data_IF_473140293066
#
_entry.id   IF_473140293066
#
_cell.length_a   1.000
_cell.length_b   1.000
_cell.length_c   1.000
_cell.angle_alpha   90.00
_cell.angle_beta   90.00
_cell.angle_gamma   90.00
#
_symmetry.space_group_name_H-M   'P 1'
#
loop_
_entity.id
_entity.type
_entity.pdbx_description
1 polymer ?
#
# COMPACT_ATOMS: atom_id res chain seq x y z
N UNK A 1 -15.70 -4.24 9.58
CA UNK A 1 -14.49 -3.20 9.88
C UNK A 1 -13.67 -3.16 9.17
N UNK A 2 -13.30 -3.92 8.26
CA UNK A 2 -12.37 -4.25 6.98
C UNK A 2 -12.59 -3.77 5.56
N UNK A 3 -13.86 -3.02 5.50
CA UNK A 3 -14.29 -2.51 4.22
C UNK A 3 -14.13 -1.08 4.04
N UNK A 4 -13.48 -0.33 5.16
CA UNK A 4 -13.70 1.43 4.82
C UNK A 4 -12.47 1.23 5.99
N UNK A 5 -11.39 2.52 5.71
CA UNK A 5 -10.09 2.94 6.41
C UNK A 5 -11.10 3.36 7.72
N UNK A 6 -12.44 4.30 7.39
CA UNK A 6 -12.58 5.36 9.02
C UNK A 6 -13.08 4.22 10.43
N UNK A 7 -12.83 3.03 9.78
CA UNK A 7 -13.27 1.75 11.49
C UNK A 7 -12.07 2.39 12.03
N UNK A 8 -10.59 2.00 11.41
CA UNK A 8 -9.53 1.98 12.16
C UNK A 8 -8.88 3.67 12.51
N UNK A 9 -9.72 4.32 11.57
CA UNK A 9 -9.29 6.05 12.13
C UNK A 9 -10.03 6.80 13.01
N UNK A 10 -11.11 5.89 13.02
CA UNK A 10 -11.95 6.41 14.22
C UNK A 10 -11.82 5.66 15.33
N UNK A 11 -12.30 4.69 15.39
CA UNK A 11 -12.40 3.65 16.38
C UNK A 11 -10.53 3.18 17.60
N UNK A 12 -9.66 3.36 16.16
CA UNK A 12 -8.19 2.76 16.59
C UNK A 12 -7.42 4.48 17.12
N UNK A 13 -7.71 5.21 16.52
CA UNK A 13 -7.39 6.80 16.57
C UNK A 13 -8.14 6.99 18.40
N UNK A 14 -9.57 6.57 18.25
CA UNK A 14 -9.93 7.29 19.58
C UNK A 14 -9.27 6.16 21.03
N UNK A 15 -8.93 4.77 20.74
CA UNK A 15 -8.45 4.04 21.37
C UNK A 15 -6.99 4.54 21.97
N UNK A 16 -6.20 4.75 20.85
CA UNK A 16 -5.00 5.28 21.09
C UNK A 16 -4.94 6.23 22.09
N UNK A 17 -5.98 7.47 21.50
CA UNK A 17 -6.30 8.85 22.49
C UNK A 17 -6.39 8.46 23.84
N UNK A 18 -7.41 7.91 23.86
CA UNK A 18 -7.75 7.29 25.32
C UNK A 18 -6.67 6.42 26.02
N UNK A 19 -5.94 5.72 25.37
CA UNK A 19 -4.77 5.25 25.83
C UNK A 19 -3.58 5.75 26.24
N UNK A 20 -3.41 6.66 25.08
CA UNK A 20 -1.84 8.21 25.57
C UNK A 20 -2.62 8.80 26.87
N UNK A 21 -3.96 9.45 26.85
CA UNK A 21 -4.26 10.19 27.71
C UNK A 21 -4.84 9.35 29.33
N UNK A 22 -5.17 8.41 29.01
CA UNK A 22 -5.18 7.82 30.90
C UNK A 22 -4.25 6.65 31.16
N UNK A 23 -3.13 6.85 30.42
CA UNK A 23 -1.71 6.10 31.08
C UNK A 23 -1.95 5.05 30.89
N UNK A 24 -3.09 3.69 30.83
CA UNK A 24 -3.57 2.60 30.95
C UNK A 24 -3.59 1.98 29.90
N UNK A 25 -3.76 0.48 30.13
CA UNK A 25 -4.07 -0.54 28.96
C UNK A 25 -6.02 0.12 28.67
N UNK A 26 -6.40 0.01 27.64
CA UNK A 26 -8.02 0.12 27.67
C UNK A 26 -8.47 -0.97 26.52
N UNK A 27 -9.31 -1.34 27.07
CA UNK A 27 -10.34 -1.92 26.32
C UNK A 27 -10.65 -1.50 24.99
N UNK A 28 -10.72 -2.02 24.01
CA UNK A 28 -11.65 -1.87 22.43
C UNK A 28 -12.19 -3.21 21.77
N UNK A 29 -13.93 -2.70 22.23
CA UNK A 29 -14.47 -3.81 21.51
C UNK A 29 -15.23 -3.11 20.43
N UNK A 30 -15.96 -3.97 19.60
CA UNK A 30 -16.93 -4.25 19.06
C UNK A 30 -18.48 -4.85 19.22
N UNK A 31 -19.98 -3.83 19.52
CA UNK A 31 -20.98 -4.10 19.61
C UNK A 31 -21.31 -5.07 17.95
N UNK A 32 -21.63 -6.34 18.04
CA UNK A 32 -21.74 -7.30 16.84
C UNK A 32 -23.00 -7.04 16.68
N UNK A 33 -24.03 -6.52 15.82
CA UNK A 33 -25.42 -6.23 15.10
C UNK A 33 -25.90 -6.99 13.77
N UNK A 34 -24.98 -8.15 13.59
CA UNK A 34 -24.96 -8.74 12.17
C UNK A 34 -26.29 -9.40 12.18
N UNK A 35 -26.91 -10.18 13.62
CA UNK A 35 -27.59 -10.90 13.71
C UNK A 35 -28.45 -10.07 14.98
N UNK A 36 -29.69 -9.46 14.88
CA UNK A 36 -30.31 -8.68 15.50
C UNK A 36 -30.40 -9.61 16.87
N UNK A 37 -31.18 -10.90 16.81
CA UNK A 37 -31.89 -11.63 17.78
C UNK A 37 -30.11 -12.51 18.78
N UNK A 38 -28.81 -12.15 18.14
CA UNK A 38 -28.02 -12.84 19.21
C UNK A 38 -26.87 -11.97 18.97
N UNK A 39 -27.07 -10.44 19.58
CA UNK A 39 -26.69 -9.28 19.49
C UNK A 39 -25.15 -9.68 20.61
N UNK A 40 -23.93 -9.24 20.06
CA UNK A 40 -22.58 -9.67 20.81
C UNK A 40 -21.62 -8.30 21.09
N UNK A 41 -21.18 -8.56 22.12
CA UNK A 41 -19.94 -7.57 22.45
C UNK A 41 -18.54 -8.69 22.43
N UNK A 42 -17.68 -7.82 21.63
CA UNK A 42 -16.83 -8.62 20.87
C UNK A 42 -15.50 -7.90 20.86
N UNK A 43 -14.55 -8.59 21.72
CA UNK A 43 -13.34 -7.90 21.04
C UNK A 43 -12.64 -7.74 19.96
N UNK A 44 -11.97 -6.21 19.53
CA UNK A 44 -11.80 -6.02 18.19
C UNK A 44 -10.88 -7.04 17.81
N UNK A 45 -9.69 -7.29 18.55
CA UNK A 45 -8.90 -8.52 18.34
C UNK A 45 -9.52 -9.66 17.87
N UNK A 46 -10.64 -9.96 18.68
CA UNK A 46 -11.32 -11.35 17.86
C UNK A 46 -12.04 -11.18 16.30
N UNK A 47 -12.45 -9.91 16.34
CA UNK A 47 -13.14 -9.56 15.07
C UNK A 47 -11.96 -9.28 13.78
N UNK A 48 -10.85 -9.06 14.38
CA UNK A 48 -9.51 -8.90 13.22
C UNK A 48 -9.14 -10.45 12.60
N UNK A 49 -9.30 -11.03 14.16
CA UNK A 49 -8.56 -12.70 13.90
C UNK A 49 -10.05 -13.21 12.77
N UNK A 50 -11.52 -13.26 12.88
CA UNK A 50 -12.28 -13.56 12.29
C UNK A 50 -12.50 -13.22 10.91
N UNK A 51 -12.13 -11.73 10.74
CA UNK A 51 -12.36 -10.99 9.33
C UNK A 51 -10.98 -11.69 8.57
N UNK A 52 -9.73 -11.92 9.07
CA UNK A 52 -9.07 -12.43 8.69
C UNK A 52 -9.28 -13.84 8.35
N UNK A 53 -9.60 -14.77 8.93
CA UNK A 53 -9.77 -16.47 8.75
C UNK A 53 -11.31 -16.58 7.82
N UNK A 54 -12.19 -15.34 8.00
CA UNK A 54 -13.26 -15.95 6.94
C UNK A 54 -12.85 -15.16 5.25
N UNK A 55 -11.39 -14.23 5.21
CA UNK A 55 -11.82 -13.32 4.05
C UNK A 55 -10.14 -13.59 3.61
N UNK A 56 -9.09 -12.95 4.40
CA UNK A 56 -7.56 -12.71 3.94
C UNK A 56 -6.96 -14.40 3.53
N UNK A 57 -7.14 -14.91 4.69
CA UNK A 57 -6.52 -16.35 4.28
C UNK A 57 -7.58 -17.64 3.92
N UNK A 58 -9.06 -17.42 3.50
CA UNK A 58 -9.69 -18.29 3.17
C UNK A 58 -9.41 -18.67 1.61
N UNK A 59 -9.26 -19.51 1.42
CA UNK A 59 -8.87 -19.71 -0.29
C UNK A 59 -9.81 -19.73 -0.97
N UNK A 60 -11.14 -20.20 -0.21
CA UNK A 60 -12.91 -19.81 -1.31
C UNK A 60 -12.93 -18.34 -1.36
N UNK A 61 -12.71 -17.80 -0.52
CA UNK A 61 -12.68 -16.01 -0.13
C UNK A 61 -11.93 -15.48 -1.50
N UNK A 62 -10.40 -16.01 -1.22
CA UNK A 62 -9.88 -15.73 -2.45
C UNK A 62 -10.04 -16.49 -3.59
N UNK A 63 -10.34 -17.03 -4.18
CA UNK A 63 -10.64 -17.77 -5.33
C UNK A 63 -11.99 -17.20 -5.86
N UNK A 64 -12.87 -16.84 -5.30
CA UNK A 64 -13.90 -16.12 -5.57
C UNK A 64 -13.57 -14.55 -6.08
N UNK A 65 -12.77 -13.64 -5.40
CA UNK A 65 -12.00 -12.70 -5.72
C UNK A 65 -11.12 -12.63 -6.86
N UNK A 66 -10.57 -13.79 -6.83
CA UNK A 66 -9.50 -13.86 -8.31
C UNK A 66 -10.79 -14.00 -9.44
N UNK A 67 -11.88 -13.94 -9.30
CA UNK A 67 -12.38 -14.37 -10.86
C UNK A 67 -13.04 -13.03 -11.36
N UNK A 68 -12.30 -11.67 -10.34
CA UNK A 68 -12.78 -10.74 -10.85
C UNK A 68 -11.38 -9.74 -11.43
N UNK A 69 -10.43 -10.38 -11.49
CA UNK A 69 -9.52 -10.22 -11.72
C UNK A 69 -8.36 -8.26 -11.01
N UNK A 70 -8.65 -7.42 -11.70
CA UNK A 70 -8.02 -6.50 -10.91
C UNK A 70 -8.37 -5.48 -9.90
N UNK A 71 -10.15 -5.66 -10.08
CA UNK A 71 -10.89 -5.33 -8.91
C UNK A 71 -10.71 -6.31 -7.26
N UNK A 72 -10.37 -7.56 -7.77
CA UNK A 72 -10.60 -8.56 -7.44
C UNK A 72 -8.89 -8.19 -6.15
N UNK A 73 -8.03 -7.82 -7.21
CA UNK A 73 -6.58 -7.71 -6.40
C UNK A 73 -6.39 -5.77 -5.53
N UNK A 74 -7.24 -5.43 -6.08
CA UNK A 74 -7.04 -4.11 -5.57
C UNK A 74 -8.05 -4.29 -3.90
N UNK A 75 -9.69 -5.32 -4.08
CA UNK A 75 -9.92 -5.50 -2.86
C UNK A 75 -9.13 -6.06 -1.75
N UNK A 76 -8.11 -7.00 -2.50
CA UNK A 76 -6.97 -7.62 -1.21
C UNK A 76 -6.01 -6.52 -0.83
N UNK A 77 -5.08 -5.33 -1.90
CA UNK A 77 -4.54 -4.84 -1.21
C UNK A 77 -5.58 -3.60 -0.23
N UNK A 78 -6.56 -3.38 -0.47
CA UNK A 78 -7.32 -2.59 0.30
C UNK A 78 -7.61 -3.02 1.79
N UNK A 79 -8.15 -4.03 1.87
CA UNK A 79 -8.26 -5.03 2.90
C UNK A 79 -6.73 -5.25 3.85
N UNK A 80 -5.49 -5.58 3.29
CA UNK A 80 -4.58 -6.08 3.95
C UNK A 80 -4.27 -4.49 4.76
N UNK A 81 -4.38 -3.31 3.44
CA UNK A 81 -3.99 -1.66 3.95
C UNK A 81 -4.80 -1.28 5.21
N UNK A 82 -6.14 -1.88 5.11
CA UNK A 82 -6.88 -1.72 6.57
C UNK A 82 -6.58 -2.50 7.57
N UNK A 83 -5.97 -3.36 7.57
CA UNK A 83 -4.95 -4.36 8.46
C UNK A 83 -4.32 -3.81 9.31
N UNK A 84 -3.52 -3.29 8.54
CA UNK A 84 -2.02 -2.43 8.58
C UNK A 84 -2.52 -1.19 9.62
N UNK A 85 -3.67 -0.85 8.97
CA UNK A 85 -3.80 0.72 9.54
C UNK A 85 -4.73 0.23 10.90
N UNK A 86 -5.34 -1.14 11.55
CA UNK A 86 -5.92 -1.58 12.59
C UNK A 86 -4.46 -1.77 13.51
N UNK A 87 -3.34 -2.31 13.07
CA UNK A 87 -2.58 -2.65 13.41
C UNK A 87 -1.53 -1.32 13.95
N UNK A 88 -1.24 -0.31 13.08
CA UNK A 88 -0.69 0.69 13.23
C UNK A 88 -1.55 1.72 14.88
N UNK A 89 -2.77 1.48 14.74
CA UNK A 89 -3.29 2.55 15.64
C UNK A 89 -3.77 1.34 17.12
N UNK A 90 -3.93 0.29 16.93
CA UNK A 90 -4.25 -0.34 18.15
C UNK A 90 -3.36 -1.53 18.51
N UNK A 91 -2.21 -2.12 17.62
CA UNK A 91 -1.02 -3.31 17.91
C UNK A 91 -1.88 -4.50 18.21
N UNK A 92 -3.17 -4.46 17.49
CA UNK A 92 -3.93 -5.96 18.13
C UNK A 92 -4.04 -7.13 17.05
N UNK A 93 -3.28 -6.60 16.12
CA UNK A 93 -2.60 -7.67 14.98
C UNK A 93 -1.87 -8.52 15.29
N UNK A 94 -2.59 -9.87 15.45
CA UNK A 94 -1.06 -10.58 15.76
C UNK A 94 -0.04 -11.46 14.42
N UNK A 95 0.97 -11.80 15.15
CA UNK A 95 2.07 -12.17 14.47
C UNK A 95 1.96 -12.99 13.09
N UNK A 96 0.49 -13.97 13.57
CA UNK A 96 0.69 -15.12 12.36
C UNK A 96 -0.68 -14.88 11.38
N UNK A 97 -1.38 -13.72 11.49
CA UNK A 97 -2.06 -12.75 10.38
C UNK A 97 -1.51 -12.39 9.45
N UNK A 98 -0.25 -11.75 9.95
CA UNK A 98 1.07 -11.06 8.56
C UNK A 98 1.48 -12.62 7.96
N UNK A 99 1.76 -13.27 8.82
CA UNK A 99 2.95 -14.98 8.24
C UNK A 99 1.88 -15.43 7.04
N UNK A 100 0.70 -15.40 7.37
CA UNK A 100 -0.52 -16.28 5.98
C UNK A 100 -0.74 -15.04 4.96
N UNK A 101 -0.51 -13.97 5.45
CA UNK A 101 -1.04 -12.92 4.45
C UNK A 101 0.68 -12.81 3.47
N UNK A 102 1.65 -13.08 4.05
CA UNK A 102 2.92 -13.08 3.44
C UNK A 102 3.29 -14.07 2.78
N UNK A 103 3.02 -15.42 3.06
CA UNK A 103 3.18 -16.72 2.80
C UNK A 103 2.30 -16.56 1.53
N UNK A 104 0.72 -16.13 1.35
CA UNK A 104 -0.61 -16.69 0.71
C UNK A 104 -0.39 -15.25 -0.83
N UNK A 105 0.03 -14.02 -0.45
CA UNK A 105 -0.06 -12.91 -1.47
C UNK A 105 1.20 -12.93 -1.81
N UNK A 106 2.63 -12.95 -1.44
CA UNK A 106 3.69 -12.77 -1.56
C UNK A 106 4.43 -13.91 -1.97
N UNK A 107 4.64 -14.75 -1.30
CA UNK A 107 5.00 -15.51 -1.00
C UNK A 107 4.83 -17.15 -2.41
N UNK A 108 3.72 -16.86 -2.27
CA UNK A 108 3.09 -17.80 -3.22
C UNK A 108 2.93 -17.69 -4.78
N UNK A 109 3.88 -18.13 -5.83
CA UNK A 109 4.35 -17.87 -7.21
C UNK A 109 3.03 -17.88 -7.63
N UNK A 110 1.85 -18.54 -7.70
CA UNK A 110 0.95 -18.57 -8.61
C UNK A 110 -0.04 -17.57 -8.26
N UNK A 111 0.27 -17.17 -6.99
CA UNK A 111 -0.45 -15.57 -6.47
C UNK A 111 0.01 -14.46 -6.97
N UNK A 112 0.96 -14.36 -6.99
CA UNK A 112 2.16 -13.27 -7.68
C UNK A 112 2.08 -12.94 -9.27
N UNK A 113 1.91 -13.91 -9.99
CA UNK A 113 1.87 -14.36 -11.12
C UNK A 113 0.27 -14.08 -11.43
N UNK A 114 -0.46 -14.18 -10.84
CA UNK A 114 -2.12 -13.68 -11.07
C UNK A 114 -1.89 -12.18 -10.81
N UNK A 115 -1.35 -12.15 -10.02
CA UNK A 115 -1.05 -10.10 -9.44
C UNK A 115 -0.51 -9.48 -10.81
N UNK A 116 0.80 -9.89 -10.87
CA UNK A 116 1.27 -9.40 -12.21
C UNK A 116 0.58 -8.99 -13.59
N UNK A 117 -0.54 -10.07 -13.58
CA UNK A 117 -1.49 -10.16 -14.90
C UNK A 117 -2.52 -9.58 -15.04
N UNK A 118 -3.06 -9.51 -13.48
CA UNK A 118 -4.23 -8.21 -13.33
C UNK A 118 -4.40 -7.14 -12.44
N UNK A 119 -3.00 -7.22 -12.09
CA UNK A 119 -2.76 -5.74 -10.84
C UNK A 119 -1.42 -5.55 -10.17
N UNK A 120 -0.35 -5.25 -11.09
CA UNK A 120 1.15 -5.42 -10.22
C UNK A 120 1.21 -4.39 -8.90
N UNK A 121 0.77 -3.33 -9.45
CA UNK A 121 0.45 -2.40 -8.49
C UNK A 121 -0.17 -2.70 -6.89
N UNK A 122 -1.21 -3.41 -6.86
CA UNK A 122 -1.71 -4.03 -5.74
C UNK A 122 -1.04 -5.14 -4.88
N UNK A 123 -0.33 -5.80 -6.16
CA UNK A 123 0.80 -6.73 -5.16
C UNK A 123 2.22 -6.12 -4.69
N UNK A 124 2.76 -4.65 -5.40
CA UNK A 124 3.27 -3.72 -4.42
C UNK A 124 2.84 -3.55 -3.44
N UNK A 125 1.65 -2.77 -3.65
CA UNK A 125 1.38 -2.15 -2.23
C UNK A 125 1.31 -3.17 -1.30
N UNK A 126 0.80 -4.17 -1.33
CA UNK A 126 0.58 -5.24 -0.48
C UNK A 126 1.98 -5.81 0.14
N UNK A 127 2.88 -5.80 -0.71
CA UNK A 127 4.22 -5.80 -0.24
C UNK A 127 5.24 -5.01 0.40
N UNK A 128 5.40 -3.58 -0.19
CA UNK A 128 5.72 -2.52 0.39
C UNK A 128 5.35 -2.17 1.94
N UNK A 129 3.33 -2.80 2.37
CA UNK A 129 2.77 -2.63 3.44
C UNK A 129 3.55 -3.60 4.16
N UNK A 130 3.59 -5.01 3.95
CA UNK A 130 4.12 -5.95 4.63
C UNK A 130 5.76 -5.78 5.27
N UNK A 131 6.36 -5.08 4.37
CA UNK A 131 7.83 -4.61 4.82
C UNK A 131 7.70 -3.31 5.80
N UNK A 132 6.79 -2.11 5.52
CA UNK A 132 6.61 -1.59 6.47
C UNK A 132 6.09 -1.54 8.02
N UNK A 133 5.33 -2.84 7.84
CA UNK A 133 5.04 -3.19 9.29
C UNK A 133 6.14 -3.85 9.97
N UNK A 134 7.17 -4.58 9.47
CA UNK A 134 8.09 -5.29 9.58
C UNK A 134 9.01 -4.22 10.30
N UNK A 135 9.75 -3.00 9.16
CA UNK A 135 10.02 -1.80 10.33
C UNK A 135 9.67 -1.16 11.07
N UNK A 136 8.55 -1.04 11.11
CA UNK A 136 7.31 -0.33 12.45
C UNK A 136 7.65 -1.13 13.71
N UNK A 137 7.83 -2.29 13.78
CA UNK A 137 7.70 -3.71 14.39
C UNK A 137 5.90 -3.86 15.07
N UNK A 138 5.55 -3.21 14.13
CA UNK A 138 3.74 -3.92 14.20
C UNK A 138 3.92 -5.49 13.72
N UNK A 139 5.01 -5.73 12.94
CA UNK A 139 4.82 -6.92 12.41
C UNK A 139 6.34 -7.67 12.74
N UNK A 140 6.74 -9.15 13.29
CA UNK A 140 8.16 -9.69 13.55
C UNK A 140 8.08 -10.95 12.87
N UNK A 141 8.29 -10.90 11.52
CA UNK A 141 8.54 -11.91 10.57
C UNK A 141 9.97 -12.61 11.00
N UNK A 142 10.29 -14.04 10.38
CA UNK A 142 11.23 -14.56 10.63
C UNK A 142 12.48 -13.53 9.87
N UNK A 143 13.80 -14.17 9.81
CA UNK A 143 14.86 -13.33 8.78
C UNK A 143 14.61 -14.01 7.13
N UNK A 144 14.28 -15.03 6.88
CA UNK A 144 14.08 -15.84 5.50
C UNK A 144 12.93 -15.15 4.99
N UNK A 145 11.61 -14.97 5.65
CA UNK A 145 10.55 -14.44 5.21
C UNK A 145 10.96 -12.62 4.95
N UNK A 146 11.80 -11.84 5.81
CA UNK A 146 12.09 -10.73 5.69
C UNK A 146 12.92 -10.54 4.00
N UNK A 147 13.92 -11.24 4.28
CA UNK A 147 14.51 -11.69 3.30
C UNK A 147 13.95 -11.53 2.13
N UNK A 148 13.26 -12.84 1.79
CA UNK A 148 12.47 -13.07 0.90
C UNK A 148 11.41 -12.07 0.17
N UNK A 149 10.55 -10.94 0.89
CA UNK A 149 9.90 -10.25 0.78
C UNK A 149 10.80 -9.00 -0.19
N UNK A 150 12.15 -8.74 0.64
CA UNK A 150 12.65 -7.52 0.34
C UNK A 150 13.38 -7.87 -1.09
N UNK A 151 13.76 -9.33 -1.57
CA UNK A 151 13.82 -9.73 -3.17
C UNK A 151 12.70 -9.78 -4.21
N UNK A 152 11.34 -10.39 -3.28
CA UNK A 152 10.40 -9.73 -4.16
C UNK A 152 9.49 -8.69 -4.37
N UNK A 153 9.97 -7.41 -3.46
CA UNK A 153 9.70 -6.26 -3.45
C UNK A 153 10.77 -5.38 -4.60
N UNK A 154 12.28 -5.95 -4.74
CA UNK A 154 12.82 -5.26 -5.54
C UNK A 154 12.25 -5.98 -7.24
N UNK A 155 11.93 -7.23 -7.55
CA UNK A 155 11.16 -7.84 -8.78
C UNK A 155 10.72 -7.20 -9.19
N UNK A 156 8.97 -6.97 -8.28
CA UNK A 156 8.06 -5.90 -8.38
C UNK A 156 8.67 -4.63 -8.86
N UNK A 157 9.47 -3.76 -8.72
CA UNK A 157 9.82 -2.13 -9.11
C UNK A 157 10.34 -2.63 -10.34
N UNK A 158 11.33 -3.74 -10.58
CA UNK A 158 11.99 -3.77 -11.65
C UNK A 158 10.67 -4.28 -12.83
N UNK A 159 9.95 -4.97 -12.59
CA UNK A 159 8.66 -5.03 -13.36
C UNK A 159 7.72 -3.75 -14.19
N UNK A 160 7.69 -2.98 -12.83
CA UNK A 160 6.74 -1.64 -12.63
C UNK A 160 7.79 -0.72 -13.82
N UNK A 161 9.15 -0.72 -13.58
CA UNK A 161 10.04 0.29 -14.50
C UNK A 161 9.55 -0.11 -15.98
N UNK A 162 10.20 -1.71 -16.26
CA UNK A 162 9.64 -1.70 -17.36
C UNK A 162 8.41 -1.33 -18.24
N UNK A 163 7.21 -1.82 -17.14
CA UNK A 163 6.18 -1.39 -17.80
C UNK A 163 5.81 0.38 -17.89
N UNK A 164 6.77 1.50 -17.31
CA UNK A 164 6.62 2.20 -17.02
C UNK A 164 7.50 3.29 -18.25
N UNK A 165 8.45 2.65 -18.41
CA UNK A 165 9.59 2.77 -19.49
C UNK A 165 8.73 2.21 -21.05
N UNK A 166 7.72 3.32 -21.28
CA UNK A 166 7.24 2.92 -22.39
C UNK A 166 7.99 3.90 -23.74
N UNK A 167 8.47 3.37 -24.71
CA UNK A 167 8.78 4.64 -26.12
C UNK A 167 7.77 3.98 -27.03
N UNK A 168 6.96 5.33 -26.84
CA UNK A 168 5.95 6.29 -27.84
C UNK A 168 4.74 6.42 -27.04
N UNK A 169 4.20 7.28 -28.33
CA UNK A 169 2.72 7.41 -27.91
C UNK A 169 1.73 7.65 -26.63
N UNK A 170 2.21 7.31 -25.52
CA UNK A 170 0.93 7.30 -24.16
C UNK A 170 1.62 8.58 -23.29
N UNK A 171 0.69 9.15 -23.01
CA UNK A 171 0.22 10.85 -22.41
C UNK A 171 1.04 10.78 -21.14
N UNK A 172 2.68 11.07 -21.12
CA UNK A 172 3.61 10.82 -20.11
C UNK A 172 4.86 9.79 -20.10
N UNK A 173 4.92 9.19 -21.46
CA UNK A 173 6.15 8.23 -21.91
C UNK A 173 6.96 9.05 -22.36
N UNK A 174 7.16 10.34 -22.45
CA UNK A 174 8.22 11.01 -23.28
C UNK A 174 8.83 12.15 -22.22
N UNK A 175 9.58 11.94 -21.67
CA UNK A 175 10.61 13.46 -21.19
C UNK A 175 11.28 14.14 -22.25
N UNK A 176 10.79 15.20 -22.96
CA UNK A 176 11.17 15.90 -24.19
C UNK A 176 12.12 17.15 -24.27
N UNK A 177 13.03 16.67 -23.49
CA UNK A 177 14.31 17.75 -23.07
C UNK A 177 14.16 18.54 -24.59
N UNK A 178 13.76 19.48 -23.96
CA UNK A 178 13.62 21.00 -25.13
C UNK A 178 14.56 21.97 -24.86
N UNK A 179 15.49 22.12 -25.87
CA UNK A 179 16.41 23.16 -25.63
C UNK A 179 16.03 24.29 -26.35
N UNK A 180 17.11 25.67 -25.72
CA UNK A 180 16.34 26.80 -26.56
C UNK A 180 16.63 26.69 -28.17
N UNK A 181 17.33 25.80 -28.63
CA UNK A 181 17.28 25.50 -30.24
C UNK A 181 16.04 25.24 -30.67
N UNK A 182 15.38 24.30 -30.05
CA UNK A 182 13.77 23.72 -30.14
C UNK A 182 12.85 24.08 -30.33
N UNK A 183 12.60 25.32 -29.63
CA UNK A 183 11.94 26.34 -29.32
C UNK A 183 12.30 28.07 -29.72
N UNK A 184 11.89 28.46 -31.31
CA UNK A 184 12.38 29.48 -31.32
C UNK A 184 11.95 30.65 -30.58
N UNK A 185 11.05 30.59 -30.07
CA UNK A 185 10.72 31.86 -28.70
C UNK A 185 11.99 32.08 -27.74
N UNK A 186 11.90 30.87 -27.25
CA UNK A 186 12.93 30.59 -26.31
C UNK A 186 14.32 31.31 -27.01
N UNK A 187 15.00 30.72 -27.95
CA UNK A 187 16.14 31.48 -28.33
C UNK A 187 16.32 32.53 -28.44
N UNK A 188 14.82 33.68 -29.23
CA UNK A 188 14.77 35.16 -29.40
C UNK A 188 14.80 35.61 -27.84
N UNK A 189 14.52 35.19 -26.64
CA UNK A 189 14.66 35.57 -25.43
C UNK A 189 15.66 35.47 -24.90
N UNK A 190 16.33 33.73 -24.69
CA UNK A 190 17.69 34.51 -24.83
C UNK A 190 18.98 35.04 -25.31
N UNK A 191 18.55 35.57 -26.75
CA UNK A 191 19.70 36.25 -27.71
C UNK A 191 19.45 37.53 -26.79
N UNK A 192 18.10 37.94 -26.96
CA UNK A 192 18.47 39.58 -26.06
C UNK A 192 18.69 39.39 -24.35
N UNK A 193 18.59 38.53 -23.44
CA UNK A 193 19.13 38.33 -22.09
C UNK A 193 20.90 38.25 -22.85
N UNK A 194 21.15 38.36 -23.47
CA UNK A 194 22.70 37.51 -24.04
C UNK A 194 23.17 38.81 -24.46
N UNK A 195 22.59 39.75 -25.01
CA UNK A 195 22.53 40.96 -25.86
C UNK A 195 22.83 41.99 -23.88
N UNK A 196 21.60 41.92 -23.23
CA UNK A 196 21.45 42.69 -22.31
C UNK A 196 22.37 42.39 -21.14
N UNK A 197 23.46 40.75 -21.15
CA UNK A 197 24.11 40.60 -20.40
C UNK A 197 25.00 40.82 -21.24
N UNK A 198 25.79 41.11 -22.02
CA UNK A 198 27.12 41.80 -22.91
C UNK A 198 27.42 43.28 -22.61
N UNK A 199 25.65 43.79 -22.85
CA UNK A 199 25.85 45.27 -22.02
C UNK A 199 26.31 45.31 -20.99
N UNK A 200 26.19 44.39 -19.96
CA UNK A 200 26.48 45.28 -18.65
C UNK A 200 27.60 44.96 -18.40
N UNK A 201 28.37 43.83 -18.61
CA UNK A 201 29.57 43.38 -18.81
C UNK A 201 30.74 43.99 -19.86
N UNK A 202 30.07 45.01 -20.29
CA UNK A 202 30.97 46.01 -21.24
C UNK A 202 31.27 47.55 -20.03
N UNK A 203 30.16 47.79 -19.40
CA UNK A 203 30.05 49.08 -18.11
C UNK A 203 30.75 48.61 -16.86
N UNK A 204 31.61 47.68 -17.12
CA UNK A 204 32.27 46.98 -15.77
C UNK A 204 34.09 46.86 -16.59
#
# INVERSE_FOLDING_TARGET
MFNCCCYFAYHGGFYNAAKALSGREVEVIHVDTRDISDTKIVAIKHEIERIARAKLVNPEWIEEMKKHGYRGASEFSKKILHLYGWSATTRLVDKWVYDKIAEKYALDEDMRRWFEEHNPWALEEIVRRLLEAAKRGLWKPSRDMLEKLEEIYSEIEGLMEEMTTVEGEHQGGVIAIYTSQDVQHWNEKLEEVEKLWSAVKKEK
#
